data_IF_940600125232
#
_entry.id   IF_940600125232
#
_cell.length_a   1.000
_cell.length_b   1.000
_cell.length_c   1.000
_cell.angle_alpha   90.00
_cell.angle_beta   90.00
_cell.angle_gamma   90.00
#
_symmetry.space_group_name_H-M   'P 1'
#
loop_
_entity.id
_entity.type
_entity.pdbx_description
1 polymer ?
#
# COMPACT_ATOMS: atom_id res chain seq x y z
N UNK A 1 -20.72 1.05 16.08
CA UNK A 1 -20.98 2.19 14.58
C UNK A 1 -20.06 1.02 13.72
N UNK A 2 -21.44 1.23 12.65
CA UNK A 2 -20.87 1.11 11.14
C UNK A 2 -19.48 1.65 11.23
N UNK A 3 -18.74 0.53 10.38
CA UNK A 3 -17.22 1.53 10.15
C UNK A 3 -17.62 2.06 8.88
N UNK A 4 -17.45 3.10 8.58
CA UNK A 4 -17.44 4.14 7.64
C UNK A 4 -16.56 4.03 6.41
N UNK A 5 -16.70 3.79 5.34
CA UNK A 5 -15.47 4.08 4.00
C UNK A 5 -15.14 5.37 3.88
N UNK A 6 -15.78 6.42 4.32
CA UNK A 6 -15.63 7.70 4.03
C UNK A 6 -14.36 8.27 5.44
N UNK A 7 -14.54 7.85 6.89
CA UNK A 7 -13.80 8.04 7.60
C UNK A 7 -12.69 7.59 7.47
N UNK A 8 -12.26 6.09 6.81
CA UNK A 8 -11.21 5.90 6.91
C UNK A 8 -10.67 6.09 5.61
N UNK A 9 -11.48 7.11 4.35
CA UNK A 9 -10.08 7.48 3.42
C UNK A 9 -10.05 8.36 4.22
N UNK A 10 -10.57 9.25 4.71
CA UNK A 10 -10.21 10.78 5.43
C UNK A 10 -8.58 10.25 6.57
N UNK A 11 -9.31 9.16 6.99
CA UNK A 11 -8.12 8.63 8.08
C UNK A 11 -6.62 9.14 7.15
N UNK A 12 -6.68 8.06 5.87
CA UNK A 12 -5.88 7.78 4.77
C UNK A 12 -5.54 9.57 3.75
N UNK A 13 -6.14 9.66 4.04
CA UNK A 13 -5.88 11.16 3.61
C UNK A 13 -5.06 12.50 4.24
N UNK A 14 -5.31 12.34 5.70
CA UNK A 14 -4.78 12.66 7.03
C UNK A 14 -3.29 12.45 7.08
N UNK A 15 -2.87 10.65 6.81
CA UNK A 15 -1.85 10.44 6.59
C UNK A 15 -0.97 11.15 5.43
N UNK A 16 -1.34 10.83 4.42
CA UNK A 16 -0.40 11.61 3.39
C UNK A 16 -0.49 12.76 2.53
N UNK A 17 -1.16 13.62 3.35
CA UNK A 17 -1.28 15.37 2.98
C UNK A 17 0.00 15.92 3.34
N UNK A 18 0.89 15.42 4.69
CA UNK A 18 1.95 16.10 5.03
C UNK A 18 2.99 15.41 4.69
N UNK A 19 3.01 14.30 3.58
CA UNK A 19 4.10 13.73 3.02
C UNK A 19 4.01 14.14 0.91
N UNK A 20 2.76 14.89 1.04
CA UNK A 20 2.93 15.82 -0.10
C UNK A 20 4.00 16.77 -0.78
N UNK A 21 5.40 16.39 -0.77
CA UNK A 21 6.58 17.62 -1.46
C UNK A 21 7.61 16.91 -2.22
N UNK A 22 7.80 17.41 -3.04
CA UNK A 22 8.82 17.33 -3.49
C UNK A 22 8.50 16.30 -4.94
N UNK A 23 9.51 15.39 -5.23
CA UNK A 23 9.35 14.25 -5.93
C UNK A 23 8.06 13.13 -5.30
N UNK A 24 7.88 13.02 -4.08
CA UNK A 24 6.97 12.16 -3.74
C UNK A 24 5.16 12.41 -3.92
N UNK A 25 5.17 13.55 -4.41
CA UNK A 25 3.52 13.96 -4.35
C UNK A 25 2.85 13.34 -5.70
N UNK A 26 3.50 13.17 -6.95
CA UNK A 26 2.76 12.68 -7.92
C UNK A 26 2.39 11.05 -7.87
N UNK A 27 3.26 10.35 -7.02
CA UNK A 27 2.55 8.87 -6.34
C UNK A 27 1.97 9.04 -5.19
N UNK A 28 2.04 9.67 -3.88
CA UNK A 28 0.88 9.78 -2.79
C UNK A 28 0.01 10.50 -3.76
N UNK A 29 -0.32 11.56 -4.63
CA UNK A 29 -1.17 12.03 -4.79
C UNK A 29 -2.33 11.35 -5.57
N UNK A 30 -1.78 10.05 -6.48
CA UNK A 30 -2.62 9.58 -6.94
C UNK A 30 -2.69 8.10 -5.72
N UNK A 31 -2.64 7.63 -5.09
CA UNK A 31 -3.00 6.91 -3.65
C UNK A 31 -4.03 7.80 -3.17
N UNK A 32 -4.24 9.05 -3.34
CA UNK A 32 -5.25 9.65 -2.76
C UNK A 32 -6.92 9.50 -3.59
N UNK A 33 -6.27 9.71 -5.05
CA UNK A 33 -7.21 9.74 -6.26
C UNK A 33 -7.60 8.59 -6.10
N UNK A 34 -7.36 7.13 -5.82
CA UNK A 34 -7.85 6.34 -5.74
C UNK A 34 -8.85 5.62 -4.50
N UNK A 35 -8.22 5.94 -3.49
CA UNK A 35 -8.63 6.17 -2.34
C UNK A 35 -10.28 6.87 -2.23
N UNK A 36 -10.24 7.99 -2.74
CA UNK A 36 -11.28 8.51 -3.32
C UNK A 36 -12.08 8.07 -4.06
N UNK A 37 -11.70 7.41 -5.19
CA UNK A 37 -12.44 6.47 -6.22
C UNK A 37 -13.28 5.60 -5.65
N UNK A 38 -12.77 5.19 -4.27
CA UNK A 38 -13.59 4.02 -3.63
C UNK A 38 -14.87 4.16 -3.13
N UNK A 39 -14.75 5.74 -2.32
CA UNK A 39 -16.05 6.08 -2.00
C UNK A 39 -17.02 6.43 -2.94
N UNK A 40 -16.35 7.56 -3.80
CA UNK A 40 -17.18 7.94 -5.17
C UNK A 40 -18.17 6.60 -5.91
N UNK A 41 -17.49 5.40 -5.91
CA UNK A 41 -17.89 3.98 -6.47
C UNK A 41 -18.83 3.72 -5.75
N UNK A 42 -18.72 3.49 -4.16
CA UNK A 42 -19.62 3.46 -3.14
C UNK A 42 -20.67 4.02 -3.38
N UNK A 43 -20.41 5.62 -3.76
CA UNK A 43 -21.72 6.46 -3.42
C UNK A 43 -22.35 6.14 -5.00
N UNK A 44 -22.01 6.00 -6.03
CA UNK A 44 -22.54 5.56 -7.53
C UNK A 44 -23.36 4.00 -7.40
N UNK A 45 -23.12 3.43 -6.75
CA UNK A 45 -23.45 1.80 -6.63
C UNK A 45 -24.96 1.59 -5.70
N UNK A 46 -24.78 2.49 -4.67
CA UNK A 46 -25.41 2.12 -3.50
C UNK A 46 -26.91 3.99 -4.15
N UNK A 47 -26.98 4.29 -5.22
CA UNK A 47 -28.01 5.23 -6.12
C UNK A 47 -28.22 4.30 -6.47
N UNK A 48 -27.58 3.37 -7.48
CA UNK A 48 -28.18 2.60 -8.87
C UNK A 48 -29.00 1.80 -8.26
N UNK A 49 -28.54 1.15 -6.62
CA UNK A 49 -29.55 0.37 -6.17
C UNK A 49 -30.94 0.47 -5.76
N UNK A 50 -30.84 2.19 -5.18
CA UNK A 50 -32.12 2.63 -4.76
C UNK A 50 -33.17 2.92 -5.79
N UNK A 51 -32.31 3.07 -7.06
CA UNK A 51 -33.05 3.47 -8.50
C UNK A 51 -33.65 1.97 -8.58
N UNK A 52 -33.22 1.29 -9.04
CA UNK A 52 -33.33 -0.24 -9.41
C UNK A 52 -34.38 -0.79 -8.36
N UNK A 53 -34.27 -0.54 -6.88
CA UNK A 53 -35.65 -0.53 -5.52
C UNK A 53 -36.77 0.01 -6.10
N UNK A 54 -36.89 1.35 -6.14
CA UNK A 54 -37.65 2.15 -6.81
C UNK A 54 -39.02 2.14 -7.76
N UNK A 55 -37.86 1.20 -9.06
CA UNK A 55 -38.60 0.73 -10.29
C UNK A 55 -39.30 -0.74 -9.95
N UNK A 56 -39.08 -1.54 -8.98
CA UNK A 56 -39.56 -2.62 -8.67
C UNK A 56 -40.87 -2.36 -7.56
N UNK A 57 -40.68 -1.14 -6.91
CA UNK A 57 -41.76 -1.06 -6.23
C UNK A 57 -42.71 -0.48 -6.52
N UNK A 58 -42.35 0.41 -8.09
CA UNK A 58 -43.44 1.55 -9.17
C UNK A 58 -43.93 0.16 -10.26
N UNK A 59 -43.94 -0.73 -9.87
CA UNK A 59 -43.97 -1.68 -11.41
C UNK A 59 -44.63 -3.45 -10.95
N UNK A 60 -45.91 -3.60 -11.37
CA UNK A 60 -46.73 -4.49 -10.97
C UNK A 60 -46.08 -5.68 -11.33
N UNK A 61 -45.33 -5.65 -12.63
CA UNK A 61 -45.06 -6.67 -13.62
C UNK A 61 -43.43 -6.67 -13.69
N UNK A 62 -42.50 -6.39 -12.48
CA UNK A 62 -41.26 -6.77 -12.78
C UNK A 62 -41.12 -7.84 -12.09
N UNK A 63 -40.31 -8.53 -13.89
CA UNK A 63 -39.60 -10.16 -13.52
C UNK A 63 -38.48 -10.11 -12.31
N UNK A 64 -38.76 -10.80 -11.30
CA UNK A 64 -37.88 -11.01 -9.95
C UNK A 64 -36.87 -11.27 -10.68
N UNK A 65 -36.38 -12.61 -11.78
CA UNK A 65 -35.38 -12.83 -12.18
C UNK A 65 -34.29 -11.45 -12.64
N UNK A 66 -35.01 -10.27 -13.83
CA UNK A 66 -34.20 -9.44 -14.18
C UNK A 66 -33.81 -8.77 -13.32
N UNK A 67 -34.83 -8.34 -12.33
CA UNK A 67 -34.22 -7.34 -10.90
C UNK A 67 -32.56 -8.26 -10.27
N UNK A 68 -32.71 -9.60 -9.60
CA UNK A 68 -31.50 -9.92 -9.35
C UNK A 68 -30.89 -10.02 -9.78
N UNK A 69 -30.83 -10.45 -11.09
CA UNK A 69 -29.87 -10.09 -12.18
C UNK A 69 -29.08 -8.89 -12.26
N UNK A 70 -29.92 -7.53 -12.11
CA UNK A 70 -29.40 -6.55 -12.69
C UNK A 70 -28.57 -5.98 -10.88
N UNK A 71 -29.42 -6.24 -9.84
CA UNK A 71 -29.14 -6.26 -8.41
C UNK A 71 -27.39 -6.74 -8.37
N UNK A 72 -27.23 -8.37 -8.81
CA UNK A 72 -25.65 -8.64 -9.03
C UNK A 72 -24.84 -8.01 -10.18
N UNK A 73 -25.13 -7.43 -11.02
CA UNK A 73 -24.26 -7.07 -12.08
C UNK A 73 -24.21 -5.68 -11.08
N UNK A 74 -24.72 -4.64 -10.39
CA UNK A 74 -24.39 -3.63 -9.86
C UNK A 74 -23.08 -4.25 -8.66
N UNK A 75 -23.35 -4.92 -7.74
CA UNK A 75 -22.75 -5.51 -7.07
C UNK A 75 -21.01 -6.29 -7.17
N UNK A 76 -21.32 -7.07 -8.56
CA UNK A 76 -20.05 -7.29 -8.83
C UNK A 76 -18.87 -5.95 -9.75
N UNK A 77 -20.07 -5.16 -10.52
CA UNK A 77 -19.44 -3.97 -10.62
C UNK A 77 -18.51 -3.12 -9.87
N UNK A 78 -18.96 -3.13 -8.72
CA UNK A 78 -18.36 -1.64 -7.28
C UNK A 78 -17.04 -3.35 -6.57
N UNK A 79 -17.45 -4.12 -6.50
CA UNK A 79 -16.78 -5.52 -6.43
C UNK A 79 -15.30 -5.41 -7.06
N UNK A 80 -15.99 -5.56 -8.41
CA UNK A 80 -14.63 -5.37 -9.43
C UNK A 80 -13.99 -3.64 -9.15
N UNK A 81 -14.46 -2.87 -9.22
CA UNK A 81 -14.37 -0.95 -9.05
C UNK A 81 -13.26 -0.83 -7.85
N UNK A 82 -13.54 -1.41 -6.98
CA UNK A 82 -12.99 -1.53 -5.40
C UNK A 82 -11.52 -1.84 -5.29
N UNK A 83 -11.55 -3.62 -6.05
CA UNK A 83 -10.29 -4.47 -5.90
C UNK A 83 -9.19 -3.69 -6.73
N UNK A 84 -9.60 -2.98 -8.19
CA UNK A 84 -9.03 -2.55 -8.60
C UNK A 84 -8.54 -1.04 -8.35
N UNK A 85 -9.45 -0.01 -7.84
CA UNK A 85 -8.84 1.39 -6.97
C UNK A 85 -8.12 0.92 -5.39
N UNK A 86 -8.24 -0.21 -4.86
CA UNK A 86 -7.21 -0.61 -3.86
C UNK A 86 -5.85 -1.05 -4.78
N UNK A 87 -5.88 -1.59 -5.34
CA UNK A 87 -4.48 -2.61 -6.20
C UNK A 87 -3.68 -1.21 -7.06
N UNK A 88 -4.65 -0.28 -7.48
CA UNK A 88 -3.73 0.64 -7.95
C UNK A 88 -3.08 2.04 -6.52
N UNK A 89 -4.34 2.09 -5.74
CA UNK A 89 -3.35 2.91 -4.53
C UNK A 89 -2.33 1.76 -4.06
N UNK A 90 -2.28 0.92 -3.78
CA UNK A 90 -1.37 0.07 -2.84
C UNK A 90 0.02 0.20 -4.06
N UNK A 91 -0.03 0.11 -5.30
CA UNK A 91 1.01 0.17 -6.37
C UNK A 91 1.61 1.48 -6.06
N UNK A 92 1.25 2.58 -5.89
CA UNK A 92 1.60 4.02 -6.44
C UNK A 92 2.41 4.14 -5.07
N UNK A 93 1.76 3.48 -3.96
CA UNK A 93 2.34 4.06 -2.43
C UNK A 93 3.38 3.02 -2.66
N UNK A 94 3.90 2.04 -2.97
CA UNK A 94 4.81 1.21 -3.00
C UNK A 94 6.14 1.78 -4.24
N UNK A 95 5.45 2.29 -5.37
CA UNK A 95 6.65 3.05 -6.00
C UNK A 95 6.96 4.22 -5.03
N UNK A 96 6.20 4.86 -4.23
CA UNK A 96 6.60 6.22 -3.61
C UNK A 96 7.38 5.85 -2.61
N UNK A 97 7.09 4.72 -1.66
CA UNK A 97 8.38 3.99 -0.90
C UNK A 97 9.62 3.21 -1.86
N UNK A 98 9.34 2.74 -3.06
CA UNK A 98 11.23 2.52 -3.50
C UNK A 98 11.33 3.93 -4.32
N UNK A 99 11.15 4.63 -4.48
CA UNK A 99 11.81 6.12 -4.76
C UNK A 99 12.19 7.15 -3.10
N UNK A 100 11.66 6.52 -2.47
CA UNK A 100 12.30 7.37 -0.60
C UNK A 100 13.65 6.73 -0.52
N UNK A 101 13.28 5.01 -0.75
CA UNK A 101 14.39 4.36 -0.04
C UNK A 101 15.59 4.86 -1.03
N UNK A 102 15.28 4.81 -3.00
CA UNK A 102 17.00 5.07 -3.74
C UNK A 102 16.96 6.23 -3.00
N UNK A 103 16.44 7.43 -2.53
CA UNK A 103 16.88 9.05 -2.19
C UNK A 103 18.09 8.13 -1.01
N UNK A 104 17.23 7.76 0.12
CA UNK A 104 17.68 8.15 1.53
C UNK A 104 19.06 6.72 1.03
N UNK A 105 19.19 5.74 0.28
CA UNK A 105 19.92 5.19 0.37
C UNK A 105 21.09 4.89 -1.25
N UNK A 106 22.29 5.21 -0.71
CA UNK A 106 23.15 5.61 -2.14
C UNK A 106 23.20 4.14 -2.79
N UNK A 107 23.36 3.86 -3.99
CA UNK A 107 24.01 2.62 -4.73
C UNK A 107 25.37 2.47 -5.16
N UNK A 108 26.20 1.91 -4.45
CA UNK A 108 27.63 2.19 -5.11
C UNK A 108 27.79 1.61 -6.47
N UNK A 109 28.62 2.60 -7.28
CA UNK A 109 28.91 2.99 -8.34
C UNK A 109 29.38 1.31 -9.02
N UNK A 110 30.33 0.88 -9.14
CA UNK A 110 30.88 -0.06 -9.55
C UNK A 110 30.45 -1.53 -9.58
N UNK A 111 28.75 -1.39 -8.82
CA UNK A 111 28.23 -2.44 -8.36
C UNK A 111 27.80 -3.20 -10.20
N UNK A 112 27.77 -4.07 -10.49
CA UNK A 112 27.51 -4.91 -11.99
C UNK A 112 26.32 -5.29 -11.66
N UNK A 113 25.18 -6.16 -12.13
CA UNK A 113 24.09 -6.06 -11.98
C UNK A 113 24.30 -7.66 -11.47
N UNK A 114 25.01 -8.47 -12.33
CA UNK A 114 25.35 -9.99 -11.65
C UNK A 114 25.69 -9.52 -10.24
N UNK A 115 26.41 -8.49 -9.52
CA UNK A 115 27.21 -8.58 -8.52
C UNK A 115 25.94 -8.50 -7.40
N UNK A 116 25.02 -7.68 -7.84
CA UNK A 116 24.30 -7.35 -6.84
C UNK A 116 23.37 -8.89 -6.87
N UNK A 117 22.59 -9.22 -7.48
CA UNK A 117 22.00 -10.60 -7.81
C UNK A 117 22.81 -11.70 -7.12
N UNK A 118 23.65 -12.16 -7.04
CA UNK A 118 24.71 -12.63 -6.66
C UNK A 118 24.80 -12.95 -4.74
N UNK A 119 25.10 -11.58 -4.34
CA UNK A 119 25.12 -10.49 -2.94
C UNK A 119 23.44 -10.82 -2.50
N UNK A 120 22.41 -10.44 -2.89
CA UNK A 120 21.19 -10.36 -2.73
C UNK A 120 20.68 -11.82 -2.33
N UNK A 121 21.25 -13.08 -3.15
CA UNK A 121 20.32 -14.08 -3.13
C UNK A 121 21.63 -14.79 -1.70
N UNK A 122 22.59 -14.27 -1.59
CA UNK A 122 23.36 -14.74 -0.55
C UNK A 122 22.81 -14.57 1.27
N UNK A 123 22.59 -12.86 0.76
CA UNK A 123 21.61 -12.25 2.31
C UNK A 123 20.59 -12.77 2.06
N UNK A 124 19.71 -13.14 1.15
CA UNK A 124 18.49 -13.75 1.32
C UNK A 124 18.36 -15.50 1.95
N UNK A 125 19.45 -16.27 1.43
CA UNK A 125 19.55 -17.44 1.86
C UNK A 125 20.21 -17.21 3.65
N UNK A 126 21.07 -16.09 3.78
CA UNK A 126 21.12 -16.25 5.13
C UNK A 126 20.15 -15.61 6.24
N UNK A 127 18.87 -14.78 5.74
CA UNK A 127 17.73 -14.11 6.60
C UNK A 127 16.58 -14.99 6.73
N UNK A 128 16.38 -15.65 5.68
CA UNK A 128 15.66 -17.43 5.50
C UNK A 128 16.10 -17.51 6.32
N UNK A 129 17.00 -17.88 7.56
CA UNK A 129 17.33 -19.11 8.48
C UNK A 129 17.48 -18.71 9.43
N UNK A 130 16.95 -17.10 9.97
CA UNK A 130 16.76 -16.37 10.97
C UNK A 130 15.16 -16.31 11.20
N UNK A 131 14.73 -16.15 12.54
CA UNK A 131 13.64 -16.38 13.16
C UNK A 131 12.71 -15.07 13.46
N UNK A 132 13.54 -13.94 13.11
CA UNK A 132 13.32 -12.64 13.13
C UNK A 132 14.22 -11.98 12.06
N UNK A 133 13.68 -12.29 10.73
CA UNK A 133 14.65 -11.50 9.16
C UNK A 133 14.93 -10.25 9.16
N UNK A 134 13.68 -9.72 10.30
CA UNK A 134 13.56 -7.92 9.83
C UNK A 134 14.72 -7.53 11.28
N UNK A 135 14.91 -8.26 12.47
CA UNK A 135 15.72 -7.95 13.48
C UNK A 135 17.36 -8.13 12.84
N UNK A 136 17.22 -9.15 12.35
CA UNK A 136 18.77 -9.51 11.37
C UNK A 136 18.94 -8.59 10.07
N UNK A 137 18.20 -7.82 9.62
CA UNK A 137 18.82 -7.36 8.50
C UNK A 137 19.43 -6.25 9.10
N UNK A 138 18.69 -5.82 10.42
CA UNK A 138 19.31 -4.50 10.60
C UNK A 138 20.36 -4.34 11.84
N UNK A 139 20.69 -5.73 12.19
CA UNK A 139 22.08 -6.36 13.27
C UNK A 139 23.09 -6.32 11.77
N UNK A 140 22.60 -7.23 10.59
CA UNK A 140 23.56 -7.32 9.68
C UNK A 140 24.33 -5.78 8.94
N UNK A 141 23.22 -4.45 8.69
CA UNK A 141 23.26 -3.38 8.19
C UNK A 141 24.43 -2.31 9.32
N UNK A 142 23.91 -2.61 10.61
CA UNK A 142 25.07 -1.91 11.48
C UNK A 142 26.59 -3.01 11.77
N UNK A 143 26.63 -3.79 11.29
CA UNK A 143 27.90 -4.84 11.93
C UNK A 143 28.55 -4.97 10.62
N UNK A 144 27.75 -4.67 9.61
CA UNK A 144 28.58 -4.83 7.73
C UNK A 144 29.49 -3.37 7.68
N UNK A 145 30.52 -3.24 7.26
CA UNK A 145 31.25 -2.31 6.37
C UNK A 145 30.83 -2.24 5.36
N UNK A 146 30.60 -3.50 4.65
CA UNK A 146 30.31 -3.26 2.83
C UNK A 146 29.45 -2.70 2.61
N UNK A 147 29.43 -1.34 1.89
CA UNK A 147 28.50 -0.67 1.28
C UNK A 147 27.84 -1.40 0.11
N UNK A 148 28.07 -2.31 -0.69
CA UNK A 148 26.96 -3.45 -1.05
C UNK A 148 25.96 -3.61 -0.07
N UNK A 149 26.25 -4.35 0.85
CA UNK A 149 25.11 -5.40 1.40
C UNK A 149 24.84 -3.81 2.26
N UNK A 150 25.19 -3.03 2.63
CA UNK A 150 24.55 -1.79 3.52
C UNK A 150 23.27 -0.86 2.57
N UNK A 151 23.57 -1.10 0.94
CA UNK A 151 22.68 -0.67 0.33
C UNK A 151 21.45 -1.57 -0.21
N UNK A 152 22.13 -3.27 -0.54
CA UNK A 152 20.99 -3.84 -0.28
C UNK A 152 19.91 -3.90 0.91
N UNK A 153 20.42 -4.23 1.70
CA UNK A 153 19.64 -4.03 3.11
C UNK A 153 18.83 -3.22 3.35
N UNK A 154 19.40 -2.12 3.38
CA UNK A 154 18.57 -0.72 3.58
C UNK A 154 17.52 -0.19 2.28
N UNK A 155 18.01 -0.44 1.14
CA UNK A 155 17.14 -0.09 0.00
C UNK A 155 16.21 -0.96 -0.38
N UNK A 156 15.69 -0.66 -1.93
CA UNK A 156 14.65 -1.54 -2.80
C UNK A 156 14.79 -3.09 -2.24
N UNK A 157 16.03 -3.80 -2.51
CA UNK A 157 15.87 -4.87 -2.35
C UNK A 157 15.74 -5.41 -0.85
N UNK A 158 15.75 -5.08 -0.15
CA UNK A 158 15.26 -5.11 1.43
C UNK A 158 13.82 -4.48 1.47
N UNK A 159 12.72 -4.29 1.19
CA UNK A 159 11.79 -4.01 1.22
C UNK A 159 11.20 -4.94 0.32
N UNK A 160 11.64 -5.18 -1.14
CA UNK A 160 11.19 -6.19 -1.36
C UNK A 160 10.94 -7.71 -0.83
N UNK A 161 12.46 -8.01 -0.19
CA UNK A 161 12.21 -9.06 0.60
C UNK A 161 11.32 -9.20 1.77
N UNK A 162 11.31 -8.25 2.21
CA UNK A 162 10.38 -8.10 3.54
C UNK A 162 8.87 -8.26 3.10
N UNK A 163 8.54 -7.96 1.79
CA UNK A 163 6.94 -7.72 1.36
C UNK A 163 7.11 -9.55 0.99
N UNK A 164 8.24 -10.12 0.23
CA UNK A 164 7.75 -11.69 -0.22
C UNK A 164 7.77 -12.16 1.07
N UNK A 165 8.51 -12.01 1.98
CA UNK A 165 7.74 -12.92 2.99
C UNK A 165 7.08 -12.05 4.25
N UNK A 166 6.18 -11.27 4.04
CA UNK A 166 4.93 -10.54 4.59
C UNK A 166 5.29 -10.58 5.93
N UNK A 167 6.39 -10.58 6.54
CA UNK A 167 7.06 -9.43 7.39
C UNK A 167 6.41 -8.10 7.24
N UNK A 168 6.45 -7.54 8.50
CA UNK A 168 5.85 -6.41 8.83
C UNK A 168 6.90 -5.44 8.59
N UNK A 169 7.01 -4.64 7.47
CA UNK A 169 8.09 -3.23 7.70
C UNK A 169 8.28 -2.33 8.36
N UNK A 170 7.02 -1.75 9.43
CA UNK A 170 6.84 -1.13 10.36
C UNK A 170 8.07 -0.40 11.33
N UNK A 171 8.41 -1.72 12.15
CA UNK A 171 9.55 -1.63 13.36
C UNK A 171 10.50 -1.60 12.30
N UNK A 172 10.76 -2.13 11.27
CA UNK A 172 12.42 -2.32 10.54
C UNK A 172 12.41 -0.72 10.07
N UNK A 173 11.59 -0.29 9.24
CA UNK A 173 11.72 1.33 8.77
C UNK A 173 11.79 2.66 9.68
N UNK A 174 11.53 2.59 10.92
CA UNK A 174 11.85 3.22 12.30
C UNK A 174 13.04 2.89 12.87
N UNK A 175 13.25 1.51 12.85
CA UNK A 175 15.01 1.80 13.45
C UNK A 175 16.01 2.10 12.09
N UNK A 176 15.75 1.69 10.92
CA UNK A 176 16.30 2.02 9.95
C UNK A 176 16.70 3.63 9.51
N UNK A 177 15.59 4.38 9.60
CA UNK A 177 15.54 5.84 9.72
C UNK A 177 16.37 6.26 11.08
N UNK A 178 15.87 6.19 12.07
CA UNK A 178 17.12 6.35 12.86
C UNK A 178 18.69 6.14 12.66
N UNK A 179 18.86 5.35 12.10
CA UNK A 179 20.03 4.69 11.52
C UNK A 179 20.88 5.28 10.74
N UNK A 180 20.29 5.63 9.85
CA UNK A 180 20.59 6.83 8.90
C UNK A 180 20.53 8.40 8.97
N UNK A 181 19.75 8.05 10.15
CA UNK A 181 19.52 9.90 10.67
C UNK A 181 18.90 10.40 9.78
N UNK A 182 17.83 9.97 9.58
CA UNK A 182 16.73 10.93 8.07
C UNK A 182 15.43 10.49 8.58
N UNK A 183 14.60 10.73 9.91
CA UNK A 183 13.98 10.85 10.52
C UNK A 183 13.04 12.35 9.50
N UNK A 184 13.64 12.90 10.00
CA UNK A 184 13.28 14.97 9.67
C UNK A 184 13.10 14.93 8.38
N UNK A 185 13.71 14.15 7.70
CA UNK A 185 13.60 14.15 5.69
C UNK A 185 12.26 14.07 5.28
N UNK A 186 11.94 14.63 4.19
CA UNK A 186 10.57 14.17 3.67
C UNK A 186 10.71 12.63 3.00
N UNK A 187 11.79 12.14 2.43
CA UNK A 187 11.82 10.81 2.05
C UNK A 187 11.93 10.01 3.32
N UNK A 188 12.55 10.19 4.59
CA UNK A 188 12.47 9.28 6.01
C UNK A 188 10.83 9.33 6.52
N UNK A 189 10.37 10.34 6.70
CA UNK A 189 9.07 10.19 6.78
C UNK A 189 7.85 9.18 5.60
N UNK A 190 8.05 9.60 4.43
CA UNK A 190 7.08 8.60 3.65
C UNK A 190 7.41 6.89 4.31
N UNK A 191 9.12 6.51 4.48
CA UNK A 191 9.21 5.37 4.37
C UNK A 191 8.98 4.69 6.02
N UNK A 192 8.99 5.62 6.83
CA UNK A 192 8.74 5.69 8.14
C UNK A 192 6.79 5.58 8.13
N UNK A 193 6.24 5.98 7.31
CA UNK A 193 4.65 5.77 7.22
C UNK A 193 4.06 4.61 6.43
N UNK A 194 5.58 4.29 5.45
CA UNK A 194 4.23 3.21 4.56
C UNK A 194 3.59 2.30 5.28
N UNK A 195 4.03 1.11 6.56
CA UNK A 195 3.57 0.37 7.28
C UNK A 195 1.59 1.01 7.72
N UNK A 196 1.53 1.92 8.19
CA UNK A 196 0.81 2.66 8.29
C UNK A 196 -0.58 2.77 7.76
N UNK A 197 0.10 2.78 6.50
CA UNK A 197 -0.78 3.86 5.35
C UNK A 197 -1.12 2.64 4.75
N UNK A 198 -0.53 1.10 4.42
CA UNK A 198 -0.82 0.01 3.97
C UNK A 198 -2.00 -0.31 5.05
N UNK A 199 -2.03 -0.35 6.19
CA UNK A 199 -2.55 -0.91 7.30
C UNK A 199 -4.67 -0.22 6.84
N UNK A 200 -4.05 0.85 7.11
CA UNK A 200 -5.45 2.11 6.96
C UNK A 200 -5.84 1.87 5.16
N UNK A 201 -5.04 1.01 4.42
CA UNK A 201 -5.74 0.65 3.09
C UNK A 201 -6.40 -0.51 3.10
N UNK A 202 -5.78 -1.34 3.85
CA UNK A 202 -6.39 -2.53 4.35
C UNK A 202 -7.83 -2.37 4.95
N UNK A 203 -7.66 -1.26 6.20
CA UNK A 203 -8.79 -1.57 6.22
C UNK A 203 -10.00 -0.73 5.57
N UNK A 204 -9.83 0.25 4.63
CA UNK A 204 -10.62 0.69 3.80
C UNK A 204 -11.29 0.16 2.79
N UNK A 205 -10.68 -0.96 2.29
CA UNK A 205 -11.09 -2.37 1.33
C UNK A 205 -11.85 -3.19 2.17
N UNK A 206 -11.55 -3.26 3.53
CA UNK A 206 -11.93 -4.50 4.83
C UNK A 206 -13.47 -3.47 4.86
N UNK A 207 -13.89 -2.18 5.32
CA UNK A 207 -15.12 -1.02 5.46
C UNK A 207 -16.31 -1.21 3.77
N UNK A 208 -15.18 -1.26 3.00
CA UNK A 208 -15.96 -0.86 1.74
C UNK A 208 -16.53 -1.98 1.36
N UNK A 209 -15.70 -3.05 1.60
CA UNK A 209 -16.54 -4.79 0.63
C UNK A 209 -17.82 -4.77 1.60
N UNK A 210 -18.23 -4.45 2.92
CA UNK A 210 -19.20 -5.01 3.48
C UNK A 210 -20.04 -3.82 3.54
N UNK A 211 -19.68 -2.66 2.84
CA UNK A 211 -20.67 -1.11 2.79
C UNK A 211 -21.70 -1.61 2.03
N UNK A 212 -22.05 -2.40 0.68
CA UNK A 212 -23.00 -2.32 -0.14
C UNK A 212 -24.43 -3.30 0.32
N UNK A 213 -23.70 -3.59 1.87
CA UNK A 213 -24.81 -4.69 1.81
C UNK A 213 -25.81 -3.75 3.10
#
# INVERSE_FOLDING_TARGET
>A
MKADPLVAADRIKGMIEPLLQGQFSSGLGKVLVYVQSVTRSLDSSRAALRALEEKRTGSLDANYDDWEKRRAAIEQAYGRGLKNSIGFARRNLDSAQLQALEELVRRPRLASRTILEKRALALQKSFDRMEDPAAGMLEHYTSTSDPLNKYLVAGPWGHEYLQKRKIDPGGYYLALCRLLGCQDTVAGRVVMSYASICRAIDELEAVAQGALD
#
